data_IF_630934083275
#
_entry.id   IF_630934083275
#
_cell.length_a   1.000
_cell.length_b   1.000
_cell.length_c   1.000
_cell.angle_alpha   90.00
_cell.angle_beta   90.00
_cell.angle_gamma   90.00
#
_symmetry.space_group_name_H-M   'P 1'
#
loop_
_entity.id
_entity.type
_entity.pdbx_description
1 polymer ?
#
# COMPACT_ATOMS: atom_id res chain seq x y z
N UNK A 1 50.42 60.82 58.67
CA UNK A 1 49.64 59.57 58.40
C UNK A 1 50.86 58.94 58.58
N UNK A 2 50.27 57.59 59.68
CA UNK A 2 51.05 56.25 60.28
C UNK A 2 51.61 55.86 59.51
N UNK A 3 53.07 55.58 59.10
CA UNK A 3 53.58 54.46 58.28
C UNK A 3 52.73 53.40 58.15
N UNK A 4 52.26 52.45 59.16
CA UNK A 4 51.61 51.40 59.61
C UNK A 4 50.45 51.22 58.66
N UNK A 5 49.96 52.39 58.59
CA UNK A 5 48.00 52.74 58.29
C UNK A 5 48.22 52.75 56.54
N UNK A 6 49.35 53.48 56.25
CA UNK A 6 49.63 53.31 54.42
C UNK A 6 49.90 51.84 54.25
N UNK A 7 50.50 51.17 54.74
CA UNK A 7 51.05 49.54 54.42
C UNK A 7 49.69 48.71 54.81
N UNK A 8 48.57 49.34 55.58
CA UNK A 8 47.61 48.32 55.95
C UNK A 8 46.56 48.49 54.77
N UNK A 9 46.12 50.02 53.91
CA UNK A 9 45.86 50.32 52.92
C UNK A 9 46.03 49.95 51.70
N UNK A 10 47.48 49.49 51.12
CA UNK A 10 48.23 48.90 50.18
C UNK A 10 47.84 47.25 49.89
N UNK A 11 47.84 46.91 51.76
CA UNK A 11 47.59 45.45 51.64
C UNK A 11 46.10 45.44 51.38
N UNK A 12 45.18 45.70 51.85
CA UNK A 12 44.07 45.53 51.43
C UNK A 12 43.35 46.32 50.16
N UNK A 13 44.25 47.26 49.23
CA UNK A 13 43.97 47.54 47.79
C UNK A 13 44.51 45.93 47.05
N UNK A 14 45.52 45.28 47.39
CA UNK A 14 46.12 44.77 46.66
C UNK A 14 45.58 43.04 46.76
N UNK A 15 45.01 42.88 47.73
CA UNK A 15 43.60 42.00 48.19
C UNK A 15 42.27 41.91 47.25
N UNK A 16 41.87 43.26 47.54
CA UNK A 16 40.54 43.70 46.50
C UNK A 16 40.92 43.18 44.81
N UNK A 17 42.20 43.99 43.90
CA UNK A 17 42.33 43.89 43.13
C UNK A 17 42.65 42.10 42.88
N UNK A 18 43.41 41.55 44.07
CA UNK A 18 43.07 39.64 43.57
C UNK A 18 42.02 39.15 43.60
N UNK A 19 41.12 39.60 44.46
CA UNK A 19 39.84 39.03 44.47
C UNK A 19 38.94 39.40 43.48
N UNK A 20 38.97 40.38 42.52
CA UNK A 20 38.38 41.05 41.64
C UNK A 20 39.43 40.18 40.73
N UNK A 21 40.31 40.01 40.13
CA UNK A 21 40.72 39.12 39.55
C UNK A 21 40.17 37.99 39.21
N UNK A 22 40.40 37.52 40.52
CA UNK A 22 39.90 35.74 40.69
C UNK A 22 38.26 35.33 40.04
N UNK A 23 37.68 36.95 40.44
CA UNK A 23 36.06 36.44 40.18
C UNK A 23 35.79 36.93 38.65
N UNK A 24 36.62 37.28 38.11
CA UNK A 24 36.41 37.55 36.48
C UNK A 24 37.09 36.53 35.75
N UNK A 25 37.96 36.09 36.30
CA UNK A 25 38.43 34.77 35.75
C UNK A 25 37.66 33.76 35.81
N UNK A 26 37.31 33.40 36.91
CA UNK A 26 36.13 32.49 37.52
C UNK A 26 34.93 32.68 36.35
N UNK A 27 34.10 34.04 36.25
CA UNK A 27 33.26 34.24 35.28
C UNK A 27 33.28 34.10 34.14
N UNK A 28 34.74 34.36 33.11
CA UNK A 28 35.18 34.26 31.81
C UNK A 28 35.17 32.07 31.70
N UNK A 29 35.82 31.49 32.75
CA UNK A 29 35.85 29.97 32.75
C UNK A 29 34.34 29.91 32.44
N UNK A 30 33.05 30.12 33.24
CA UNK A 30 32.16 29.62 33.22
C UNK A 30 30.99 30.50 31.78
N UNK A 31 31.46 31.13 31.83
CA UNK A 31 31.13 31.88 30.24
C UNK A 31 31.37 30.81 28.75
N UNK A 32 33.00 30.40 29.09
CA UNK A 32 33.54 29.32 28.12
C UNK A 32 32.77 28.31 28.00
N UNK A 33 32.80 27.60 29.57
CA UNK A 33 31.94 26.22 29.96
C UNK A 33 30.88 26.19 28.99
N UNK A 34 30.02 27.51 29.22
CA UNK A 34 28.20 27.21 28.90
C UNK A 34 28.30 27.44 27.24
N UNK A 35 29.42 28.25 26.28
CA UNK A 35 29.66 28.15 24.91
C UNK A 35 29.95 26.78 24.72
N UNK A 36 30.90 26.50 25.54
CA UNK A 36 31.26 24.69 24.64
C UNK A 36 29.61 23.74 25.00
N UNK A 37 29.33 24.03 26.36
CA UNK A 37 27.89 22.97 25.95
C UNK A 37 26.59 23.64 25.31
N UNK A 38 27.29 24.20 25.00
CA UNK A 38 25.78 25.00 23.86
C UNK A 38 26.37 24.33 22.80
N UNK A 39 27.38 25.00 22.05
CA UNK A 39 28.56 23.85 21.09
C UNK A 39 28.06 22.17 20.77
N UNK A 40 27.96 21.83 21.88
CA UNK A 40 28.03 20.36 21.98
C UNK A 40 26.46 19.79 21.37
N UNK A 41 25.18 20.40 22.29
CA UNK A 41 24.07 20.66 22.02
C UNK A 41 23.77 21.39 20.79
N UNK A 42 24.16 21.90 20.14
CA UNK A 42 24.22 21.93 18.77
C UNK A 42 24.42 21.27 17.75
N UNK A 43 25.85 20.52 18.63
CA UNK A 43 26.53 19.64 16.78
C UNK A 43 25.55 18.21 17.08
N UNK A 44 25.05 18.55 18.71
CA UNK A 44 24.39 16.53 19.31
C UNK A 44 23.25 16.94 18.17
N UNK A 45 22.57 18.00 17.87
CA UNK A 45 21.05 18.05 17.23
C UNK A 45 21.04 18.00 15.78
N UNK A 46 22.23 18.51 15.33
CA UNK A 46 22.94 18.79 13.94
C UNK A 46 22.59 16.97 13.57
N UNK A 47 23.44 16.16 14.45
CA UNK A 47 23.80 15.06 13.86
C UNK A 47 22.67 14.27 14.09
N UNK A 48 21.61 14.68 15.09
CA UNK A 48 20.02 14.02 14.59
C UNK A 48 19.50 14.06 14.09
N UNK A 49 19.67 15.34 13.52
CA UNK A 49 18.47 15.68 12.34
C UNK A 49 19.50 14.94 11.00
N UNK A 50 20.81 14.99 10.89
CA UNK A 50 21.34 14.57 9.80
C UNK A 50 20.45 12.80 10.17
N UNK A 51 21.03 12.18 10.69
CA UNK A 51 20.03 11.01 10.87
C UNK A 51 18.84 10.35 10.37
N UNK A 52 18.00 11.68 10.75
CA UNK A 52 16.60 11.28 10.46
C UNK A 52 16.37 11.63 8.77
N UNK A 53 17.57 12.72 8.73
CA UNK A 53 17.32 13.02 6.98
C UNK A 53 17.60 11.83 6.51
N UNK A 54 18.86 11.23 6.39
CA UNK A 54 19.20 10.11 6.15
C UNK A 54 18.21 8.80 5.73
N UNK A 55 17.57 8.75 7.17
CA UNK A 55 16.16 8.09 6.89
C UNK A 55 15.11 8.07 5.89
N UNK A 56 14.88 9.67 6.23
CA UNK A 56 13.69 9.98 5.30
C UNK A 56 14.29 9.97 3.71
N UNK A 57 15.38 9.91 3.26
CA UNK A 57 15.88 9.49 2.12
C UNK A 57 15.96 8.42 1.60
N UNK A 58 16.31 7.42 2.62
CA UNK A 58 16.42 5.95 2.47
C UNK A 58 15.07 5.36 2.45
N UNK A 59 13.95 6.21 3.10
CA UNK A 59 12.51 5.61 2.82
C UNK A 59 12.31 6.00 2.04
N UNK A 60 11.94 7.37 1.35
CA UNK A 60 11.63 8.17 -0.29
C UNK A 60 12.46 7.28 -1.27
N UNK A 61 13.51 6.49 -1.21
CA UNK A 61 14.50 5.78 -2.40
C UNK A 61 13.59 4.04 -2.42
N UNK A 62 12.97 3.56 -1.06
CA UNK A 62 12.36 2.59 -1.34
C UNK A 62 10.97 2.70 -1.71
N UNK A 63 10.12 3.78 -1.52
CA UNK A 63 9.19 4.13 -2.10
C UNK A 63 8.67 4.72 -3.55
N UNK A 64 9.86 5.23 -4.17
CA UNK A 64 9.82 5.20 -5.32
C UNK A 64 10.16 3.67 -6.02
N UNK A 65 11.29 2.66 -5.48
CA UNK A 65 11.41 1.51 -5.61
C UNK A 65 9.81 0.70 -6.10
N UNK A 66 9.08 1.07 -4.87
CA UNK A 66 7.80 0.44 -4.74
C UNK A 66 6.58 0.99 -5.98
N UNK A 67 6.63 2.33 -5.78
CA UNK A 67 6.04 2.61 -7.04
C UNK A 67 6.29 2.74 -8.40
N UNK A 68 7.36 2.07 -8.91
CA UNK A 68 8.14 1.84 -10.32
C UNK A 68 7.67 0.11 -10.39
N UNK A 69 7.71 -0.48 -9.45
CA UNK A 69 7.57 -1.56 -9.71
C UNK A 69 5.76 -1.90 -9.70
N UNK A 70 4.78 -1.37 -9.02
CA UNK A 70 3.26 -0.69 -9.19
C UNK A 70 2.94 -0.34 -10.21
N UNK A 71 3.75 0.49 -10.69
CA UNK A 71 3.45 0.98 -12.47
C UNK A 71 3.90 -0.03 -13.40
N UNK A 72 4.74 -0.85 -13.37
CA UNK A 72 5.45 -1.86 -14.07
C UNK A 72 4.00 -3.11 -14.02
N UNK A 73 3.54 -3.29 -12.63
CA UNK A 73 2.95 -4.11 -13.12
C UNK A 73 1.47 -3.43 -13.65
N UNK A 74 1.07 -2.72 -13.65
CA UNK A 74 -0.28 -2.17 -14.06
C UNK A 74 0.26 -1.83 -15.36
N UNK A 75 0.97 -1.36 -15.83
CA UNK A 75 1.19 -1.66 -17.61
C UNK A 75 1.01 -3.29 -17.49
N UNK A 76 1.61 -4.16 -17.08
CA UNK A 76 1.57 -5.76 -17.50
C UNK A 76 -0.06 -6.31 -17.35
N UNK A 77 -0.68 -5.85 -16.57
CA UNK A 77 -2.41 -5.91 -16.62
C UNK A 77 -2.43 -5.41 -17.46
N UNK A 78 -2.68 -3.86 -17.72
CA UNK A 78 -3.26 -3.38 -19.26
C UNK A 78 -2.95 -3.79 -20.33
N UNK A 79 -1.22 -4.37 -20.63
CA UNK A 79 -1.15 -5.32 -21.45
C UNK A 79 -1.72 -6.34 -21.96
N UNK A 80 -2.23 -7.18 -20.50
CA UNK A 80 -2.87 -8.62 -20.56
C UNK A 80 -4.21 -8.48 -20.86
N UNK A 81 -4.72 -7.40 -20.68
CA UNK A 81 -6.13 -6.89 -20.24
C UNK A 81 -6.62 -6.61 -22.11
N UNK A 82 -5.82 -5.61 -22.61
CA UNK A 82 -5.60 -5.66 -24.06
C UNK A 82 -5.92 -6.80 -25.14
N UNK A 83 -4.95 -8.01 -24.76
CA UNK A 83 -4.60 -9.13 -25.45
C UNK A 83 -5.42 -9.97 -25.21
N UNK A 84 -6.40 -10.10 -23.81
CA UNK A 84 -7.83 -10.78 -23.91
C UNK A 84 -8.78 -10.36 -24.99
N UNK A 85 -8.75 -8.85 -24.65
CA UNK A 85 -9.92 -7.83 -25.49
C UNK A 85 -9.62 -8.18 -26.97
N UNK A 86 -8.60 -8.63 -27.60
CA UNK A 86 -8.38 -8.86 -28.64
C UNK A 86 -8.70 -10.22 -29.20
N UNK A 87 -8.08 -11.38 -27.88
CA UNK A 87 -8.24 -12.30 -28.75
C UNK A 87 -9.94 -12.74 -28.18
N UNK A 88 -11.08 -12.21 -27.67
CA UNK A 88 -12.34 -12.11 -27.62
C UNK A 88 -13.03 -11.42 -28.66
N UNK A 89 -12.43 -10.24 -29.25
CA UNK A 89 -12.98 -9.71 -30.27
C UNK A 89 -12.60 -10.57 -31.88
N UNK A 90 -11.69 -11.47 -31.63
CA UNK A 90 -10.95 -12.67 -32.96
C UNK A 90 -11.82 -13.33 -32.95
N UNK A 91 -12.15 -14.13 -31.69
CA UNK A 91 -12.75 -15.22 -31.59
C UNK A 91 -14.43 -14.85 -32.60
N UNK A 92 -14.86 -14.00 -31.50
CA UNK A 92 -16.42 -13.56 -32.25
C UNK A 92 -15.92 -12.86 -33.50
N UNK A 93 -15.55 -12.43 -34.33
CA UNK A 93 -15.10 -12.20 -35.56
C UNK A 93 -14.59 -13.19 -36.26
N UNK A 94 -14.00 -14.53 -36.11
CA UNK A 94 -13.15 -15.19 -36.82
C UNK A 94 -14.50 -16.88 -36.76
N UNK A 95 -15.41 -16.65 -36.02
CA UNK A 95 -16.74 -17.71 -35.80
C UNK A 95 -17.98 -17.42 -36.73
N UNK A 96 -17.76 -16.73 -38.22
CA UNK A 96 -19.11 -16.76 -38.47
C UNK A 96 -20.09 -17.74 -38.09
N UNK A 97 -19.39 -18.71 -38.19
CA UNK A 97 -20.41 -20.04 -38.07
C UNK A 97 -21.53 -19.78 -36.39
N UNK A 98 -20.19 -19.42 -35.20
CA UNK A 98 -21.35 -19.01 -34.34
C UNK A 98 -22.07 -17.82 -34.63
N UNK A 99 -22.40 -16.58 -35.21
CA UNK A 99 -22.73 -16.09 -35.44
C UNK A 99 -24.13 -16.02 -36.16
N UNK A 100 -23.51 -17.16 -37.42
CA UNK A 100 -24.78 -18.22 -38.64
C UNK A 100 -25.72 -18.76 -37.90
N UNK A 101 -25.33 -19.71 -36.47
CA UNK A 101 -25.90 -20.63 -35.68
C UNK A 101 -26.88 -19.80 -34.55
N UNK A 102 -26.91 -18.36 -34.46
CA UNK A 102 -27.49 -17.98 -33.69
C UNK A 102 -28.24 -16.96 -34.31
N UNK A 103 -27.84 -16.82 -35.38
CA UNK A 103 -28.72 -15.89 -36.56
C UNK A 103 -29.49 -16.61 -37.13
N UNK A 104 -29.26 -18.38 -37.07
CA UNK A 104 -30.73 -19.09 -37.63
C UNK A 104 -32.03 -19.17 -36.83
N UNK A 105 -32.71 -19.42 -37.51
CA UNK A 105 -34.27 -18.90 -36.87
C UNK A 105 -34.32 -20.75 -36.04
N UNK A 106 -34.47 -21.07 -34.74
CA UNK A 106 -34.70 -21.92 -34.19
C UNK A 106 -35.30 -22.77 -34.78
N UNK A 107 -35.41 -23.82 -35.63
CA UNK A 107 -36.22 -25.04 -36.05
C UNK A 107 -37.44 -25.21 -35.21
N UNK A 108 -38.50 -25.35 -36.08
CA UNK A 108 -40.09 -25.17 -35.02
C UNK A 108 -40.28 -26.19 -34.27
N UNK A 109 -39.49 -27.22 -34.28
CA UNK A 109 -39.63 -28.38 -32.95
C UNK A 109 -38.89 -28.42 -32.01
N UNK A 110 -37.61 -27.41 -31.82
CA UNK A 110 -36.81 -26.73 -31.09
C UNK A 110 -37.72 -26.08 -30.42
N UNK A 111 -37.91 -24.77 -30.90
CA UNK A 111 -38.84 -23.82 -30.53
C UNK A 111 -39.83 -24.46 -29.66
N UNK A 112 -40.86 -25.19 -30.43
CA UNK A 112 -41.95 -26.28 -29.67
C UNK A 112 -41.42 -26.69 -28.50
N UNK A 113 -40.61 -27.36 -27.90
CA UNK A 113 -39.72 -27.54 -26.58
C UNK A 113 -39.20 -26.69 -25.91
N UNK A 114 -38.73 -26.01 -26.68
CA UNK A 114 -37.91 -24.85 -25.24
C UNK A 114 -39.67 -23.73 -24.97
N UNK A 115 -40.77 -24.06 -26.02
CA UNK A 115 -41.35 -23.68 -25.64
C UNK A 115 -42.83 -23.85 -24.70
N UNK A 116 -42.02 -25.95 -24.39
CA UNK A 116 -43.14 -26.41 -24.01
C UNK A 116 -43.08 -26.10 -22.43
N UNK A 117 -44.39 -26.09 -21.55
CA UNK A 117 -44.64 -25.99 -20.15
C UNK A 117 -43.42 -26.84 -19.17
N UNK A 118 -43.21 -26.51 -18.02
CA UNK A 118 -42.00 -26.99 -17.12
C UNK A 118 -42.58 -28.05 -16.94
N UNK A 119 -41.67 -29.11 -17.95
CA UNK A 119 -41.56 -30.54 -17.55
C UNK A 119 -40.63 -30.91 -16.01
N UNK A 120 -41.74 -30.55 -15.01
CA UNK A 120 -41.73 -31.23 -13.61
C UNK A 120 -41.01 -32.64 -13.35
N UNK A 121 -40.38 -33.05 -14.62
CA UNK A 121 -39.19 -34.41 -13.76
C UNK A 121 -39.73 -35.02 -14.97
N UNK A 122 -38.82 -36.78 -14.87
CA UNK A 122 -38.62 -37.26 -16.41
C UNK A 122 -39.49 -38.36 -16.51
N UNK A 123 -40.65 -38.32 -15.98
CA UNK A 123 -41.69 -39.02 -16.20
C UNK A 123 -42.74 -38.58 -17.07
N UNK A 124 -42.76 -36.75 -16.72
CA UNK A 124 -43.21 -36.28 -17.89
C UNK A 124 -43.14 -36.41 -18.98
N UNK A 125 -41.88 -35.90 -19.17
CA UNK A 125 -41.10 -36.14 -20.51
C UNK A 125 -41.59 -37.86 -21.71
N UNK A 126 -41.76 -38.73 -20.64
CA UNK A 126 -41.64 -40.20 -21.10
C UNK A 126 -42.68 -40.34 -22.15
N UNK A 127 -44.12 -39.73 -21.00
CA UNK A 127 -45.65 -40.13 -21.50
C UNK A 127 -45.41 -39.45 -22.49
N UNK A 128 -44.76 -38.62 -23.25
CA UNK A 128 -45.34 -37.64 -24.21
C UNK A 128 -44.27 -38.47 -25.58
N UNK A 129 -43.55 -38.91 -25.31
CA UNK A 129 -42.60 -39.86 -26.35
C UNK A 129 -43.79 -40.98 -27.29
N UNK A 130 -43.73 -40.89 -28.33
CA UNK A 130 -44.10 -41.48 -29.45
C UNK A 130 -42.95 -43.23 -29.08
N UNK A 131 -43.93 -44.41 -28.86
CA UNK A 131 -43.20 -45.55 -28.20
C UNK A 131 -42.46 -46.35 -29.39
N UNK A 132 -41.50 -45.69 -28.96
CA UNK A 132 -40.11 -46.12 -30.33
C UNK A 132 -39.32 -47.07 -29.08
N UNK A 133 -38.41 -48.06 -29.51
CA UNK A 133 -37.72 -48.68 -29.12
C UNK A 133 -37.07 -48.81 -27.03
N UNK A 134 -37.93 -49.61 -26.16
CA UNK A 134 -38.07 -49.17 -24.94
C UNK A 134 -36.81 -49.26 -24.09
N UNK A 135 -36.25 -47.85 -24.19
CA UNK A 135 -35.06 -47.84 -23.04
C UNK A 135 -35.35 -47.51 -21.75
N UNK A 136 -34.95 -48.23 -20.66
CA UNK A 136 -35.26 -48.81 -19.28
C UNK A 136 -35.89 -47.62 -18.80
N UNK A 137 -37.29 -47.71 -18.17
CA UNK A 137 -38.17 -46.50 -17.42
C UNK A 137 -36.83 -46.55 -16.04
N UNK A 138 -36.80 -45.69 -15.74
CA UNK A 138 -36.18 -44.91 -14.54
C UNK A 138 -37.34 -44.11 -13.89
N UNK A 139 -38.55 -44.60 -13.70
CA UNK A 139 -39.55 -44.08 -12.63
C UNK A 139 -39.88 -43.97 -11.59
N UNK A 140 -38.62 -44.55 -10.67
CA UNK A 140 -38.41 -44.34 -9.06
C UNK A 140 -38.99 -42.80 -8.89
N UNK A 141 -39.96 -42.48 -8.55
CA UNK A 141 -40.03 -41.69 -7.46
C UNK A 141 -39.41 -41.06 -6.61
N UNK A 142 -38.68 -40.04 -6.25
CA UNK A 142 -38.13 -38.88 -5.50
C UNK A 142 -39.65 -38.17 -4.89
N UNK A 143 -40.62 -38.90 -4.33
CA UNK A 143 -41.53 -38.01 -3.47
C UNK A 143 -40.81 -36.80 -2.81
N UNK A 144 -40.25 -35.75 -3.48
CA UNK A 144 -39.91 -34.87 -2.40
C UNK A 144 -41.31 -34.14 -1.49
N UNK A 145 -41.43 -34.69 -0.59
CA UNK A 145 -42.11 -34.39 0.33
C UNK A 145 -41.40 -33.25 1.29
N UNK A 146 -41.53 -32.32 1.61
CA UNK A 146 -41.24 -30.74 2.19
C UNK A 146 -40.37 -30.95 3.24
#
# INVERSE_FOLDING_TARGET
MNPMVAKLLAFGAAALVAWGGVRYVQSLRADVSDAQQAARAARDQVTARDQTIARLEANARSNAELQRRLDTTRTQIGTAQARIEAATRRILNETPESRAWADTVLPADIARLQASPDLTGACDYLQRMPAGNAVRVACDGAANEP
#
